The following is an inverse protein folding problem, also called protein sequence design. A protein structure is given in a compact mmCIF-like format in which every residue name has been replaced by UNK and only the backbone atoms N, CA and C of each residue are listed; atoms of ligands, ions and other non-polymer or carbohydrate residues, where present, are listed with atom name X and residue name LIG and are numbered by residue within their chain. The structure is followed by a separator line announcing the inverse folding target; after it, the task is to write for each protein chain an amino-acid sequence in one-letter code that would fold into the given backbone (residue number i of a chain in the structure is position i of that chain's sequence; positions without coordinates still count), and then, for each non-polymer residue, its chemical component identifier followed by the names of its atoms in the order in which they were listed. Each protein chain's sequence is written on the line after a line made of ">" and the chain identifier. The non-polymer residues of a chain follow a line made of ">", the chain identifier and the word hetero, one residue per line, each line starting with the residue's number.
data_IF_390227563436
#
_entry.id   IF_390227563436
#
_cell.length_a   1.000
_cell.length_b   1.000
_cell.length_c   1.000
_cell.angle_alpha   90.00
_cell.angle_beta   90.00
_cell.angle_gamma   90.00
#
_symmetry.space_group_name_H-M   'P 1'
#
loop_
_entity.id
_entity.type
_entity.pdbx_description
1 polymer ?
#
# COMPACT_ATOMS: atom_id res chain seq x y z
N UNK A 1 -15.59 -0.93 3.09
CA UNK A 1 -15.27 -0.21 2.04
C UNK A 1 -16.59 0.03 1.37
N UNK A 2 -16.70 1.22 0.93
CA UNK A 2 -17.97 1.65 0.51
C UNK A 2 -18.94 0.61 -0.68
N UNK A 3 -20.19 0.36 -0.53
CA UNK A 3 -21.36 -0.22 -1.23
C UNK A 3 -21.18 -1.66 -1.03
N UNK A 4 -20.95 -2.12 0.33
CA UNK A 4 -21.21 -3.20 1.03
C UNK A 4 -21.08 -4.15 0.62
N UNK A 5 -19.66 -4.51 -0.85
CA UNK A 5 -18.76 -5.31 -1.25
C UNK A 5 -17.53 -5.06 -0.70
N UNK A 6 -17.93 -5.37 0.46
CA UNK A 6 -16.12 -5.14 1.60
C UNK A 6 -15.49 -6.49 1.58
N UNK A 7 -16.11 -7.74 0.43
CA UNK A 7 -15.84 -8.68 0.50
C UNK A 7 -14.66 -9.08 -0.60
N UNK A 8 -13.07 -8.95 0.12
CA UNK A 8 -12.03 -9.03 -0.88
C UNK A 8 -10.95 -8.95 -0.56
N UNK A 9 -10.10 -9.09 -1.47
CA UNK A 9 -8.11 -9.17 -0.53
C UNK A 9 -7.43 -9.05 -1.39
N UNK A 10 -6.25 -7.90 -1.41
CA UNK A 10 -4.96 -7.50 -2.55
C UNK A 10 -3.86 -7.97 -2.10
N UNK A 11 -3.36 -9.03 -2.32
CA UNK A 11 -1.93 -9.19 -2.10
C UNK A 11 -0.82 -9.00 -2.74
N UNK A 12 0.31 -8.36 -2.34
CA UNK A 12 1.23 -7.61 -2.98
C UNK A 12 2.69 -8.55 -2.76
N UNK A 13 3.24 -9.10 -3.22
CA UNK A 13 4.72 -9.45 -3.44
C UNK A 13 5.84 -8.67 -3.57
N UNK A 14 6.87 -8.86 -2.61
CA UNK A 14 7.85 -7.66 -2.73
C UNK A 14 8.57 -8.52 -2.33
N UNK A 15 10.17 -8.41 -2.81
CA UNK A 15 11.51 -8.96 -2.70
C UNK A 15 11.44 -8.01 -0.55
N UNK A 16 12.60 -8.69 0.14
CA UNK A 16 13.11 -7.89 1.37
C UNK A 16 13.48 -6.57 1.46
N UNK A 17 13.11 -5.72 2.01
CA UNK A 17 13.54 -4.61 2.01
C UNK A 17 13.43 -3.47 0.49
N UNK A 18 12.67 -3.78 -0.54
CA UNK A 18 12.90 -3.44 -1.81
C UNK A 18 11.31 -2.91 -1.77
N UNK A 19 10.80 -1.97 -3.19
CA UNK A 19 9.31 -1.85 -3.68
C UNK A 19 8.68 -2.43 -4.38
N UNK A 20 9.66 -3.01 -5.18
CA UNK A 20 9.30 -3.73 -6.17
C UNK A 20 8.50 -4.65 -6.36
N UNK A 21 7.10 -4.52 -7.24
CA UNK A 21 6.30 -5.61 -7.26
C UNK A 21 6.72 -6.75 -7.98
N UNK A 22 6.61 -8.32 -7.37
CA UNK A 22 6.83 -9.47 -7.95
C UNK A 22 6.14 -10.07 -8.59
N UNK A 23 4.56 -9.97 -8.14
CA UNK A 23 3.25 -10.09 -8.58
C UNK A 23 2.32 -9.56 -7.57
N UNK A 24 0.96 -9.69 -7.88
CA UNK A 24 -0.08 -9.15 -7.21
C UNK A 24 -1.51 -10.49 -7.61
N UNK A 25 -2.00 -10.35 -6.50
CA UNK A 25 -3.34 -10.88 -6.40
C UNK A 25 -4.53 -10.19 -6.32
N UNK A 26 -5.12 -10.15 -6.71
CA UNK A 26 -6.90 -9.14 -6.27
C UNK A 26 -7.86 -10.09 -6.38
N UNK A 27 -8.66 -10.57 -5.41
CA UNK A 27 -9.86 -11.22 -5.74
C UNK A 27 -11.09 -10.14 -4.70
N UNK A 28 -11.97 -9.88 -5.25
CA UNK A 28 -13.10 -9.34 -5.30
C UNK A 28 -14.07 -8.96 -6.05
N UNK A 29 -14.94 -8.11 -5.39
CA UNK A 29 -15.64 -7.29 -6.81
C UNK A 29 -14.32 -6.30 -7.42
N UNK A 30 -14.88 -6.07 -9.14
CA UNK A 30 -14.20 -5.25 -10.30
C UNK A 30 -12.49 -5.44 -9.95
N UNK A 31 -12.24 -6.70 -9.72
CA UNK A 31 -10.79 -7.36 -10.02
C UNK A 31 -9.88 -7.31 -11.24
N UNK A 32 -10.99 -7.38 -12.19
CA UNK A 32 -10.00 -6.98 -13.49
C UNK A 32 -9.66 -5.57 -13.70
N UNK A 33 -10.59 -4.67 -13.05
CA UNK A 33 -10.22 -3.26 -13.32
C UNK A 33 -9.30 -2.77 -11.98
N UNK A 34 -9.44 -3.23 -10.74
CA UNK A 34 -8.51 -2.93 -9.71
C UNK A 34 -6.74 -3.12 -10.30
N UNK A 35 -6.53 -4.86 -10.93
CA UNK A 35 -5.59 -5.35 -11.58
C UNK A 35 -4.79 -4.32 -12.15
N UNK A 36 -5.12 -3.89 -12.94
CA UNK A 36 -4.69 -3.08 -13.96
C UNK A 36 -3.72 -2.05 -13.83
N UNK A 37 -3.96 -1.47 -12.46
CA UNK A 37 -2.78 -0.49 -12.06
C UNK A 37 -1.41 -1.21 -11.66
N UNK A 38 -1.85 -2.53 -11.00
CA UNK A 38 -0.70 -3.19 -10.37
C UNK A 38 0.24 -3.70 -12.12
N UNK A 39 -0.35 -3.72 -13.22
CA UNK A 39 -0.26 -4.36 -14.53
C UNK A 39 0.79 -3.32 -14.98
N UNK A 40 0.12 -2.29 -14.79
CA UNK A 40 0.91 -1.21 -15.76
C UNK A 40 1.89 -0.71 -14.52
N UNK A 41 2.09 -0.90 -12.94
CA UNK A 41 3.36 -0.39 -12.17
C UNK A 41 4.60 -1.57 -12.45
N UNK A 42 3.91 -2.42 -12.82
CA UNK A 42 4.95 -3.68 -13.33
C UNK A 42 5.66 -4.02 -14.54
N UNK A 43 4.92 -3.30 -15.33
CA UNK A 43 5.03 -3.02 -16.65
C UNK A 43 6.56 -1.98 -17.04
N UNK A 44 5.69 -1.30 -15.96
CA UNK A 44 6.74 0.20 -16.01
C UNK A 44 8.28 0.27 -14.95
N UNK A 45 8.06 -0.86 -14.01
CA UNK A 45 9.33 -1.06 -13.16
C UNK A 45 8.61 -0.04 -12.06
N UNK A 46 7.52 0.47 -12.02
CA UNK A 46 7.27 1.29 -10.69
C UNK A 46 7.02 -0.13 -9.87
N UNK A 47 7.68 0.55 -8.19
CA UNK A 47 7.17 0.19 -7.04
C UNK A 47 5.97 0.43 -6.66
N UNK A 48 5.97 -0.09 -5.11
CA UNK A 48 4.75 -0.01 -4.39
C UNK A 48 4.79 1.48 -3.46
N UNK A 49 5.85 1.96 -3.85
CA UNK A 49 6.98 3.65 -3.31
C UNK A 49 5.70 4.43 -4.29
N UNK A 50 5.64 4.27 -5.24
CA UNK A 50 4.77 4.89 -6.71
C UNK A 50 3.53 5.40 -6.62
N UNK A 51 3.12 3.81 -6.46
CA UNK A 51 1.62 3.60 -5.85
C UNK A 51 1.09 4.16 -4.91
N UNK A 52 1.67 4.77 -3.84
CA UNK A 52 1.52 5.23 -2.45
C UNK A 52 1.45 6.44 -2.45
N UNK A 53 1.93 7.23 -3.36
CA UNK A 53 2.53 9.08 -3.97
C UNK A 53 1.09 8.74 -4.74
N UNK A 54 0.62 8.17 -5.54
CA UNK A 54 -0.24 8.62 -6.63
C UNK A 54 -1.27 9.03 -5.69
N UNK A 55 -2.01 10.07 -6.12
CA UNK A 55 -3.22 10.77 -5.78
C UNK A 55 -4.54 9.73 -6.30
N UNK A 56 -5.32 8.93 -5.26
CA UNK A 56 -6.10 8.19 -5.74
C UNK A 56 -7.62 9.10 -5.33
N UNK A 57 -8.81 8.60 -6.08
CA UNK A 57 -9.73 9.04 -6.40
C UNK A 57 -10.89 8.51 -4.72
N UNK A 58 -11.35 9.33 -4.10
CA UNK A 58 -12.20 9.47 -2.82
C UNK A 58 -13.69 9.56 -3.54
N UNK A 59 -14.74 8.92 -3.10
CA UNK A 59 -14.70 7.56 -2.41
C UNK A 59 -14.52 6.39 -4.15
N UNK A 60 -13.33 5.61 -4.13
CA UNK A 60 -13.64 4.55 -5.15
C UNK A 60 -12.75 3.55 -4.61
N UNK A 61 -13.15 2.33 -5.39
CA UNK A 61 -12.43 0.36 -4.91
C UNK A 61 -10.78 1.07 -5.55
N UNK A 62 -10.09 2.08 -6.32
CA UNK A 62 -9.08 2.06 -6.37
C UNK A 62 -8.04 2.68 -5.61
N UNK A 63 -9.03 3.16 -4.41
CA UNK A 63 -8.49 3.12 -3.26
C UNK A 63 -7.60 2.23 -1.92
N UNK A 64 -7.74 1.00 -2.51
CA UNK A 64 -7.46 -0.46 -2.49
C UNK A 64 -6.25 -0.40 -2.30
N UNK A 65 -5.65 0.12 -3.59
CA UNK A 65 -3.89 0.08 -3.82
C UNK A 65 -3.11 1.33 -2.96
N UNK A 66 -3.77 2.37 -2.66
CA UNK A 66 -3.11 3.37 -2.27
C UNK A 66 -2.95 2.26 -0.30
N UNK A 67 -3.81 1.66 -0.09
CA UNK A 67 -4.16 0.90 1.50
C UNK A 67 -3.39 -0.25 1.65
N UNK A 68 -3.19 -0.60 0.31
CA UNK A 68 -1.81 -1.84 0.15
C UNK A 68 -0.39 -1.40 0.03
N UNK A 69 -0.64 -0.23 -0.55
CA UNK A 69 0.79 0.37 -0.79
C UNK A 69 1.27 0.71 0.79
N UNK A 70 0.28 1.26 1.83
CA UNK A 70 0.44 2.02 2.85
C UNK A 70 0.72 0.96 3.94
N UNK A 71 -0.16 -0.03 3.76
CA UNK A 71 -0.15 -1.24 4.83
C UNK A 71 1.83 -1.43 4.66
N UNK A 72 2.24 -2.16 3.78
CA UNK A 72 3.54 -2.57 3.27
C UNK A 72 4.32 -1.28 3.88
N UNK A 73 3.74 0.37 3.55
CA UNK A 73 5.26 1.22 3.98
C UNK A 73 5.31 1.15 5.51
N UNK A 74 3.94 0.77 5.98
CA UNK A 74 4.00 1.24 7.98
C UNK A 74 5.08 -0.32 7.99
N UNK A 75 5.16 -1.66 7.26
CA UNK A 75 5.70 -2.77 7.90
C UNK A 75 7.44 -2.38 7.61
N UNK A 76 7.57 -1.86 6.40
CA UNK A 76 8.98 -1.12 6.28
C UNK A 76 9.79 -0.29 7.73
N UNK A 77 8.68 0.14 8.67
CA UNK A 77 9.26 1.19 9.24
C UNK A 77 10.29 0.77 10.45
N UNK A 78 11.40 0.79 10.78
CA UNK A 78 12.21 0.25 12.00
C UNK A 78 11.61 0.51 12.84
N UNK A 79 11.77 -0.45 13.81
CA UNK A 79 11.40 -0.32 15.69
C UNK A 79 12.05 0.87 16.04
N UNK A 80 13.04 0.51 16.20
CA UNK A 80 13.60 1.28 16.52
C UNK A 80 14.12 2.62 16.09
N UNK A 81 13.29 3.22 15.45
CA UNK A 81 13.21 4.55 15.16
C UNK A 81 12.25 4.79 15.65
N UNK A 82 10.82 3.92 15.56
CA UNK A 82 9.41 4.59 15.93
C UNK A 82 10.02 4.94 17.36
N UNK A 83 10.46 3.70 18.15
CA UNK A 83 11.08 4.10 19.81
C UNK A 83 11.61 5.09 19.98
N UNK A 84 12.79 5.67 19.40
CA UNK A 84 13.45 7.13 19.08
C UNK A 84 12.72 8.13 19.14
N UNK A 85 11.98 7.82 18.18
CA UNK A 85 11.01 9.20 17.81
C UNK A 85 9.76 9.34 18.88
N UNK A 86 9.10 8.22 19.17
CA UNK A 86 8.69 8.01 20.76
C UNK A 86 8.61 9.11 21.73
N UNK A 87 9.79 8.87 21.85
CA UNK A 87 10.67 8.87 22.85
C UNK A 87 10.97 10.29 23.15
N UNK A 88 11.55 10.62 21.70
CA UNK A 88 11.99 12.55 21.89
C UNK A 88 10.59 13.41 21.23
N UNK A 89 9.56 12.53 20.85
CA UNK A 89 8.56 13.52 20.66
C UNK A 89 7.56 13.33 22.22
N UNK A 90 8.01 12.66 23.22
CA UNK A 90 7.57 12.75 24.53
C UNK A 90 8.20 13.84 25.13
N UNK A 91 9.49 13.58 25.24
CA UNK A 91 10.29 14.77 25.58
C UNK A 91 10.24 16.26 25.27
N UNK A 92 9.76 16.12 23.98
CA UNK A 92 9.49 18.08 23.44
C UNK A 92 8.32 18.24 23.84
N UNK A 93 7.03 17.04 24.24
CA UNK A 93 5.25 17.77 24.78
C UNK A 93 5.62 18.28 26.45
N UNK A 94 6.65 17.64 27.04
CA UNK A 94 6.76 18.30 28.25
C UNK A 94 7.58 19.51 28.09
#
# INVERSE_FOLDING_TARGET
>A
ITDSEAHGEIKVLTPPGKDKILGVTVVGEHAGDLITEFILAMQNGLGLGKILGTIHIYPTLAESARFVAGNWRRKQVSERATNFLTRFNRWRRR
#
